data_IF_966556354730
#
_entry.id   IF_966556354730
#
_cell.length_a   1.000
_cell.length_b   1.000
_cell.length_c   1.000
_cell.angle_alpha   90.00
_cell.angle_beta   90.00
_cell.angle_gamma   90.00
#
_symmetry.space_group_name_H-M   'P 1'
#
loop_
_entity.id
_entity.type
_entity.pdbx_description
1 polymer ?
#
# COMPACT_ATOMS: atom_id res chain seq x y z
N UNK A 1 -36.78 -34.54 -21.03
CA UNK A 1 -35.83 -32.99 -21.23
C UNK A 1 -35.72 -32.29 -19.14
N UNK A 2 -36.11 -33.24 -18.92
CA UNK A 2 -35.73 -32.50 -17.13
C UNK A 2 -34.34 -33.48 -16.39
N UNK A 3 -33.91 -34.10 -17.07
CA UNK A 3 -32.29 -34.61 -16.99
C UNK A 3 -31.21 -33.70 -17.39
N UNK A 4 -30.98 -32.94 -18.24
CA UNK A 4 -30.24 -31.71 -19.00
C UNK A 4 -30.16 -30.53 -17.96
N UNK A 5 -31.34 -30.40 -17.12
CA UNK A 5 -31.53 -29.09 -16.73
C UNK A 5 -31.04 -29.41 -14.97
N UNK A 6 -31.04 -30.69 -14.82
CA UNK A 6 -30.42 -30.94 -13.33
C UNK A 6 -28.73 -31.26 -13.56
N UNK A 7 -28.20 -31.59 -14.95
CA UNK A 7 -26.95 -31.79 -15.25
C UNK A 7 -26.32 -30.41 -15.09
N UNK A 8 -26.97 -29.11 -16.06
CA UNK A 8 -26.57 -28.17 -15.81
C UNK A 8 -26.82 -27.35 -14.40
N UNK A 9 -27.45 -27.98 -13.09
CA UNK A 9 -27.27 -27.07 -12.29
C UNK A 9 -26.51 -27.70 -11.08
N UNK A 10 -26.27 -29.02 -11.45
CA UNK A 10 -25.06 -29.68 -10.84
C UNK A 10 -23.57 -28.94 -11.05
N UNK A 11 -23.81 -28.46 -12.74
CA UNK A 11 -22.18 -27.54 -13.07
C UNK A 11 -21.95 -26.58 -12.84
N UNK A 12 -23.25 -25.67 -12.81
CA UNK A 12 -23.08 -24.49 -11.65
C UNK A 12 -23.00 -24.72 -10.60
N UNK A 13 -22.83 -25.37 -9.93
CA UNK A 13 -23.03 -25.73 -8.00
C UNK A 13 -21.67 -25.74 -8.27
N UNK A 14 -20.81 -27.01 -9.35
CA UNK A 14 -19.24 -27.14 -9.03
C UNK A 14 -18.52 -25.68 -9.11
N UNK A 15 -19.07 -25.42 -10.65
CA UNK A 15 -18.37 -23.79 -10.81
C UNK A 15 -18.46 -22.98 -10.20
N UNK A 16 -19.30 -22.67 -9.27
CA UNK A 16 -19.40 -21.86 -7.75
C UNK A 16 -18.52 -22.35 -6.68
N UNK A 17 -18.67 -23.59 -6.07
CA UNK A 17 -17.39 -24.22 -5.38
C UNK A 17 -16.25 -24.12 -5.88
N UNK A 18 -15.76 -23.96 -6.88
CA UNK A 18 -14.47 -24.45 -7.40
C UNK A 18 -13.74 -22.65 -7.80
N UNK A 19 -15.00 -21.80 -7.89
CA UNK A 19 -14.69 -20.49 -7.45
C UNK A 19 -14.47 -19.95 -6.18
N UNK A 20 -15.32 -20.55 -5.03
CA UNK A 20 -15.19 -19.99 -3.64
C UNK A 20 -13.47 -20.53 -3.15
N UNK A 21 -13.09 -21.70 -3.42
CA UNK A 21 -12.26 -22.45 -3.03
C UNK A 21 -11.00 -21.49 -4.06
N UNK A 22 -10.93 -21.17 -4.91
CA UNK A 22 -10.35 -20.54 -5.29
C UNK A 22 -9.43 -18.69 -4.28
N UNK A 23 -11.02 -18.31 -4.10
CA UNK A 23 -11.30 -17.24 -3.73
C UNK A 23 -10.28 -17.47 -2.22
N UNK A 24 -11.16 -17.99 -1.20
CA UNK A 24 -10.30 -18.27 -0.18
C UNK A 24 -8.91 -18.75 0.22
N UNK A 25 -8.62 -19.79 -0.75
CA UNK A 25 -6.74 -19.97 -1.00
C UNK A 25 -5.93 -18.22 -1.23
N UNK A 26 -6.79 -17.65 -1.99
CA UNK A 26 -5.66 -16.13 -2.57
C UNK A 26 -6.32 -15.55 -1.16
N UNK A 27 -7.28 -15.28 -0.34
CA UNK A 27 -7.66 -14.68 0.74
C UNK A 27 -5.93 -14.88 1.33
N UNK A 28 -5.95 -16.73 1.98
CA UNK A 28 -5.22 -17.34 3.20
C UNK A 28 -3.75 -16.66 2.48
N UNK A 29 -3.80 -16.75 1.44
CA UNK A 29 -1.80 -16.16 0.80
C UNK A 29 -2.31 -14.94 1.08
N UNK A 30 -2.87 -14.04 0.61
CA UNK A 30 -2.83 -12.51 1.29
C UNK A 30 -2.48 -12.50 2.87
N UNK A 31 -3.23 -13.21 3.37
CA UNK A 31 -3.04 -13.11 5.09
C UNK A 31 -1.66 -13.46 5.40
N UNK A 32 -1.02 -15.02 4.83
CA UNK A 32 0.36 -15.04 5.32
C UNK A 32 1.10 -14.17 4.57
N UNK A 33 1.15 -13.41 3.43
CA UNK A 33 2.16 -12.43 3.38
C UNK A 33 2.26 -11.43 3.67
N UNK A 34 0.98 -10.45 4.35
CA UNK A 34 0.71 -9.80 5.36
C UNK A 34 1.24 -10.27 7.12
N UNK A 35 1.29 -11.43 7.23
CA UNK A 35 1.77 -11.64 8.46
C UNK A 35 3.34 -11.88 8.32
N UNK A 36 4.11 -12.15 7.07
CA UNK A 36 5.30 -12.40 6.90
C UNK A 36 5.81 -11.01 7.00
N UNK A 37 5.46 -9.94 6.38
CA UNK A 37 5.80 -8.61 6.01
C UNK A 37 5.81 -8.21 7.89
N UNK A 38 4.84 -8.52 8.37
CA UNK A 38 4.59 -7.59 10.51
C UNK A 38 5.44 -8.59 10.91
N UNK A 39 6.05 -10.20 10.88
CA UNK A 39 7.26 -10.79 11.42
C UNK A 39 8.44 -9.85 10.97
N UNK A 40 8.78 -9.71 10.06
CA UNK A 40 10.20 -9.34 9.36
C UNK A 40 10.36 -8.01 9.93
N UNK A 41 8.98 -7.25 10.19
CA UNK A 41 9.00 -5.76 10.81
C UNK A 41 9.29 -6.29 12.09
N UNK A 42 9.10 -6.94 13.22
CA UNK A 42 9.41 -7.33 14.31
C UNK A 42 10.83 -8.48 14.29
N UNK A 43 11.69 -7.35 14.09
CA UNK A 43 13.27 -7.94 14.15
C UNK A 43 13.17 -8.23 16.01
N UNK A 44 14.70 -9.18 16.34
CA UNK A 44 14.57 -9.55 17.79
C UNK A 44 15.17 -8.11 18.55
N UNK A 45 13.97 -7.80 19.23
CA UNK A 45 14.10 -7.10 20.30
C UNK A 45 15.59 -7.77 21.52
N UNK A 46 16.79 -7.43 21.26
CA UNK A 46 17.98 -7.58 22.23
C UNK A 46 17.86 -7.16 23.21
N UNK A 47 17.69 -7.84 24.48
CA UNK A 47 17.63 -6.98 25.75
C UNK A 47 18.42 -5.68 26.25
N UNK A 48 17.51 -5.03 26.97
CA UNK A 48 18.11 -4.07 27.97
C UNK A 48 19.47 -3.15 28.20
N UNK A 49 19.30 -2.07 27.36
CA UNK A 49 20.05 -0.97 27.59
C UNK A 49 19.14 0.40 27.59
N UNK A 50 19.41 0.84 28.79
CA UNK A 50 18.60 2.38 29.45
C UNK A 50 18.31 3.25 28.04
N UNK A 51 17.11 3.44 28.24
CA UNK A 51 16.81 4.37 27.15
C UNK A 51 17.48 5.78 26.98
N UNK A 52 18.46 6.33 25.95
CA UNK A 52 19.04 7.36 26.08
C UNK A 52 17.39 8.44 25.79
N UNK A 53 17.12 9.68 26.15
CA UNK A 53 16.35 10.29 25.54
C UNK A 53 16.25 10.38 24.22
N UNK A 54 14.90 9.81 23.52
CA UNK A 54 14.72 9.81 22.29
C UNK A 54 14.86 10.86 21.49
N UNK A 55 15.86 11.13 21.11
CA UNK A 55 15.91 12.38 19.82
C UNK A 55 15.09 11.75 19.09
N UNK A 56 14.39 12.33 18.82
CA UNK A 56 12.85 12.90 18.05
C UNK A 56 13.99 12.67 16.72
N UNK A 57 14.47 12.04 16.27
CA UNK A 57 15.39 11.96 14.51
C UNK A 57 14.01 12.58 14.00
N UNK A 58 14.22 13.76 13.40
CA UNK A 58 13.35 14.30 12.31
C UNK A 58 12.51 12.90 11.79
N UNK A 59 11.27 13.00 12.25
CA UNK A 59 10.79 11.83 10.70
C UNK A 59 11.32 11.91 9.40
N UNK A 60 12.06 11.51 9.12
CA UNK A 60 12.71 11.50 7.89
C UNK A 60 11.28 11.59 6.96
N UNK A 61 11.15 12.73 6.43
CA UNK A 61 10.08 12.99 5.92
C UNK A 61 10.49 11.85 4.76
N UNK A 62 9.48 11.52 4.03
CA UNK A 62 9.68 10.15 3.27
C UNK A 62 9.97 11.52 1.97
N UNK A 63 11.38 10.61 1.74
CA UNK A 63 12.15 11.80 0.30
C UNK A 63 11.14 11.52 -1.05
N UNK A 64 10.34 12.60 -1.28
CA UNK A 64 9.27 12.65 -2.65
C UNK A 64 10.46 13.11 -3.46
N UNK A 65 10.57 12.10 -5.13
CA UNK A 65 10.98 12.89 -5.77
C UNK A 65 10.70 14.53 -6.02
N UNK A 66 12.15 14.94 -6.43
CA UNK A 66 11.49 16.32 -7.00
C UNK A 66 10.48 16.68 -8.07
N UNK A 67 9.86 17.41 -7.93
CA UNK A 67 8.21 17.65 -8.96
C UNK A 67 8.96 17.83 -10.52
N UNK A 68 8.27 17.36 -11.36
CA UNK A 68 8.47 17.58 -13.07
C UNK A 68 8.81 18.59 -13.11
N UNK A 69 9.90 19.18 -13.81
CA UNK A 69 9.72 20.71 -14.71
C UNK A 69 8.31 20.98 -15.44
N UNK A 70 8.11 22.33 -14.65
CA UNK A 70 6.52 22.70 -15.89
C UNK A 70 7.19 22.87 -17.16
N UNK A 71 6.46 22.15 -18.47
CA UNK A 71 7.29 22.44 -19.37
C UNK A 71 6.45 23.97 -20.04
N UNK A 72 5.60 24.48 -19.28
CA UNK A 72 4.60 25.80 -19.72
C UNK A 72 3.11 24.92 -21.25
N UNK A 73 3.58 23.45 -20.99
CA UNK A 73 1.78 23.01 -22.17
C UNK A 73 0.77 23.64 -20.93
N UNK A 74 -0.18 23.88 -21.23
CA UNK A 74 -1.24 23.59 -20.77
C UNK A 74 -2.34 22.83 -19.76
N UNK A 75 -1.30 21.41 -20.72
CA UNK A 75 -2.09 20.06 -20.37
C UNK A 75 -1.52 19.51 -18.91
N UNK A 76 -0.16 19.85 -18.62
CA UNK A 76 0.75 19.41 -17.75
C UNK A 76 0.74 20.85 -16.64
N UNK A 77 -0.31 21.90 -16.49
CA UNK A 77 -0.03 22.57 -15.44
C UNK A 77 -1.19 22.17 -14.08
N UNK A 78 -1.89 21.49 -14.15
CA UNK A 78 -2.59 20.85 -13.25
C UNK A 78 -1.74 19.45 -12.39
N UNK A 79 -1.32 18.89 -12.91
CA UNK A 79 -0.15 17.76 -12.05
C UNK A 79 1.37 18.15 -11.91
N UNK A 80 1.50 19.00 -12.73
CA UNK A 80 2.72 20.04 -11.67
C UNK A 80 2.52 20.69 -10.55
N UNK A 81 0.99 21.01 -10.35
CA UNK A 81 0.59 22.15 -9.22
C UNK A 81 0.56 20.91 -7.90
N UNK A 82 -0.08 20.12 -8.14
CA UNK A 82 -0.39 18.69 -7.51
C UNK A 82 0.99 18.42 -6.76
N UNK A 83 1.98 17.77 -7.68
CA UNK A 83 3.26 17.41 -7.22
C UNK A 83 3.89 18.66 -6.22
N UNK A 84 3.92 20.02 -6.73
CA UNK A 84 4.32 20.72 -5.81
C UNK A 84 3.48 21.12 -4.21
N UNK A 85 2.29 21.01 -4.05
CA UNK A 85 1.23 21.04 -2.67
C UNK A 85 1.40 19.89 -2.25
N UNK A 86 2.13 18.45 -2.41
CA UNK A 86 2.21 17.18 -1.91
C UNK A 86 3.79 17.23 -1.55
N UNK A 87 4.74 17.98 -1.96
CA UNK A 87 6.28 18.49 -1.57
C UNK A 87 5.98 19.44 -0.21
N UNK A 88 5.39 20.34 -0.55
CA UNK A 88 5.06 20.78 0.67
C UNK A 88 4.61 20.64 2.16
N UNK A 89 3.44 19.70 1.94
CA UNK A 89 2.61 19.31 2.86
C UNK A 89 3.47 18.04 3.07
N UNK A 90 4.37 17.10 2.12
CA UNK A 90 4.68 15.82 2.99
C UNK A 90 6.21 15.98 3.28
N UNK A 91 6.99 17.25 2.55
CA UNK A 91 8.48 17.40 3.26
C UNK A 91 8.38 18.95 3.55
N UNK A 92 7.88 19.30 4.88
CA UNK A 92 7.72 21.03 5.36
C UNK A 92 9.25 21.41 5.68
N UNK A 93 9.47 20.38 6.14
CA UNK A 93 11.39 20.58 6.67
C UNK A 93 12.02 21.02 5.75
N UNK A 94 11.35 20.77 4.56
CA UNK A 94 12.20 21.28 3.45
C UNK A 94 12.46 22.41 2.67
N UNK A 95 11.55 23.24 3.06
CA UNK A 95 10.97 24.94 2.80
C UNK A 95 11.15 25.71 4.17
N UNK A 96 12.13 25.72 5.05
CA UNK A 96 12.38 26.18 6.60
C UNK A 96 11.90 27.99 6.84
N UNK A 97 12.21 29.16 5.28
CA UNK A 97 11.91 29.91 4.90
C UNK A 97 10.25 30.05 4.75
N UNK A 98 9.41 29.08 4.21
CA UNK A 98 8.49 29.51 3.79
C UNK A 98 7.16 29.10 4.79
N UNK A 99 6.85 30.03 6.04
CA UNK A 99 5.90 29.73 7.13
C UNK A 99 5.13 31.42 7.01
#
# INVERSE_FOLDING_TARGET
MWLGHEQQLTFLAEAMQAMSVRHECSMESLRDHLSSLSAAAQGPAAASASSPPLRTSPVSDAHLPPPERYSGAPGSCRPFLIQCSLAFELQPSAFPTEK
#
